data_IF_433048289339
#
_entry.id   IF_433048289339
#
_cell.length_a   1.000
_cell.length_b   1.000
_cell.length_c   1.000
_cell.angle_alpha   90.00
_cell.angle_beta   90.00
_cell.angle_gamma   90.00
#
_symmetry.space_group_name_H-M   'P 1'
#
loop_
_entity.id
_entity.type
_entity.pdbx_description
1 polymer ?
#
# COMPACT_ATOMS: atom_id res chain seq x y z
N UNK A 1 27.95 -28.82 16.09
CA UNK A 1 28.65 -30.03 17.06
C UNK A 1 29.42 -30.04 17.77
N UNK A 2 30.50 -28.26 17.68
CA UNK A 2 31.79 -28.08 18.33
C UNK A 2 31.21 -27.82 19.99
N UNK A 3 29.82 -26.96 20.25
CA UNK A 3 29.93 -27.02 21.79
C UNK A 3 29.54 -28.20 22.46
N UNK A 4 29.54 -29.57 22.00
CA UNK A 4 28.91 -30.70 23.09
C UNK A 4 30.37 -31.44 23.94
N UNK A 5 31.67 -31.01 23.28
CA UNK A 5 32.47 -31.44 24.39
C UNK A 5 33.26 -30.81 25.53
N UNK A 6 32.75 -29.38 25.16
CA UNK A 6 33.46 -28.67 26.64
C UNK A 6 32.49 -28.57 28.12
N UNK A 7 31.47 -29.22 27.58
CA UNK A 7 30.44 -28.66 29.01
C UNK A 7 31.20 -30.41 29.78
N UNK A 8 31.40 -31.38 29.43
CA UNK A 8 31.83 -32.69 30.51
C UNK A 8 33.12 -32.08 31.49
N UNK A 9 33.67 -30.97 31.10
CA UNK A 9 34.63 -30.66 32.47
C UNK A 9 34.13 -29.84 33.08
N UNK A 10 33.23 -29.33 33.24
CA UNK A 10 32.07 -27.99 33.91
C UNK A 10 32.19 -28.22 35.75
N UNK A 11 31.81 -29.27 35.56
CA UNK A 11 30.85 -30.14 37.03
C UNK A 11 32.70 -30.67 37.92
N UNK A 12 33.31 -31.02 37.25
CA UNK A 12 34.71 -31.62 38.15
C UNK A 12 35.42 -30.75 38.63
N UNK A 13 35.58 -30.79 39.81
CA UNK A 13 36.40 -30.15 40.51
C UNK A 13 38.25 -30.50 40.25
N UNK A 14 38.78 -28.84 40.27
CA UNK A 14 39.56 -28.63 39.93
C UNK A 14 41.02 -29.63 40.17
N UNK A 15 42.01 -29.92 40.03
CA UNK A 15 42.89 -30.59 40.15
C UNK A 15 44.05 -29.52 41.85
N UNK A 16 43.62 -28.41 41.64
CA UNK A 16 43.89 -27.51 42.45
C UNK A 16 42.61 -27.61 43.80
N UNK A 17 41.58 -27.56 43.27
CA UNK A 17 40.67 -27.16 44.60
C UNK A 17 40.65 -29.00 44.88
N UNK A 18 40.86 -30.07 44.22
CA UNK A 18 41.19 -31.40 45.00
C UNK A 18 42.20 -31.62 46.08
N UNK A 19 43.36 -30.85 45.64
CA UNK A 19 44.60 -30.92 46.49
C UNK A 19 44.46 -29.76 47.65
N UNK A 20 43.74 -29.29 47.79
CA UNK A 20 43.27 -27.66 48.76
C UNK A 20 42.56 -28.62 49.70
N UNK A 21 41.56 -29.44 49.56
CA UNK A 21 40.66 -30.42 49.94
C UNK A 21 41.08 -31.11 50.45
N UNK A 22 42.21 -32.14 50.04
CA UNK A 22 43.05 -33.00 50.95
C UNK A 22 43.85 -32.26 51.49
N UNK A 23 44.49 -31.57 51.33
CA UNK A 23 45.69 -30.48 52.77
C UNK A 23 44.53 -29.94 53.59
N UNK A 24 43.65 -29.60 53.17
CA UNK A 24 42.78 -29.10 55.19
C UNK A 24 42.42 -30.10 55.37
N UNK A 25 41.91 -31.85 54.81
CA UNK A 25 42.18 -33.02 55.19
C UNK A 25 42.82 -33.74 56.06
N UNK A 26 43.69 -33.48 55.57
CA UNK A 26 45.34 -33.72 56.24
C UNK A 26 45.65 -33.16 57.69
N UNK A 27 45.65 -31.46 57.02
CA UNK A 27 45.91 -30.63 58.57
C UNK A 27 44.88 -30.70 59.36
N UNK A 28 43.47 -31.09 59.23
CA UNK A 28 42.66 -31.33 60.31
C UNK A 28 42.70 -33.01 60.91
N UNK A 29 43.17 -33.98 60.30
CA UNK A 29 43.48 -35.10 61.01
C UNK A 29 44.82 -34.94 61.69
N UNK A 30 45.66 -34.13 61.26
CA UNK A 30 46.84 -34.35 61.89
C UNK A 30 46.79 -33.55 63.50
N UNK A 31 45.51 -32.78 63.20
CA UNK A 31 45.65 -32.04 64.35
C UNK A 31 45.34 -32.84 65.63
N UNK A 32 44.79 -34.22 65.64
CA UNK A 32 44.16 -34.85 66.24
C UNK A 32 44.99 -35.82 66.95
N UNK A 33 46.63 -35.71 65.89
CA UNK A 33 47.79 -36.43 65.85
C UNK A 33 48.96 -35.60 66.62
N UNK A 34 48.76 -34.24 66.37
CA UNK A 34 49.70 -33.68 66.64
C UNK A 34 50.01 -33.53 68.53
N UNK A 35 49.08 -33.37 69.06
CA UNK A 35 49.21 -33.31 70.45
C UNK A 35 50.04 -34.70 71.23
N UNK A 36 49.74 -36.08 70.50
CA UNK A 36 50.92 -37.33 70.71
C UNK A 36 52.22 -37.35 70.28
N UNK A 37 52.45 -36.76 68.90
CA UNK A 37 53.33 -36.22 68.57
C UNK A 37 53.84 -35.36 69.32
N UNK A 38 53.84 -34.24 69.24
CA UNK A 38 54.70 -33.13 69.92
C UNK A 38 54.77 -32.94 71.31
N UNK A 39 54.08 -33.60 72.43
CA UNK A 39 54.46 -33.92 73.13
C UNK A 39 55.38 -35.22 73.97
N UNK A 40 55.07 -36.12 73.28
CA UNK A 40 55.99 -37.17 73.42
C UNK A 40 57.20 -36.85 73.11
N UNK A 41 57.61 -36.37 72.16
CA UNK A 41 58.96 -35.74 71.37
C UNK A 41 59.41 -34.45 71.51
N UNK A 42 59.25 -34.27 72.59
CA UNK A 42 59.71 -32.63 72.57
C UNK A 42 60.82 -32.45 73.50
N UNK A 43 61.94 -31.26 73.38
CA UNK A 43 62.38 -31.02 74.16
C UNK A 43 62.21 -30.20 75.41
N UNK A 44 61.36 -29.78 75.14
CA UNK A 44 60.79 -28.78 76.27
C UNK A 44 59.28 -29.11 77.48
N UNK A 45 59.51 -29.12 78.05
CA UNK A 45 58.95 -30.17 79.57
C UNK A 45 57.78 -29.27 79.58
N UNK A 46 56.51 -29.82 79.82
CA UNK A 46 55.21 -29.45 79.72
C UNK A 46 54.69 -29.69 80.91
N UNK A 47 55.43 -30.26 82.32
CA UNK A 47 54.45 -30.43 83.03
C UNK A 47 54.19 -29.48 84.25
N UNK A 48 54.36 -28.56 83.94
CA UNK A 48 54.09 -27.69 84.85
C UNK A 48 52.80 -26.10 84.34
N UNK A 49 52.55 -26.51 83.11
CA UNK A 49 51.51 -25.81 82.22
C UNK A 49 50.07 -26.39 83.21
N UNK A 50 49.40 -24.88 83.65
CA UNK A 50 48.48 -24.84 84.50
C UNK A 50 46.79 -25.74 83.95
N UNK A 51 46.99 -26.04 82.47
CA UNK A 51 45.79 -26.63 81.73
C UNK A 51 45.93 -27.91 80.81
N UNK A 52 45.83 -28.43 81.23
CA UNK A 52 45.87 -29.69 79.78
C UNK A 52 45.39 -29.28 78.36
N UNK A 53 44.27 -28.85 78.75
CA UNK A 53 43.19 -28.31 77.92
C UNK A 53 44.02 -27.39 77.08
N UNK A 54 44.92 -26.05 77.62
CA UNK A 54 45.78 -25.30 76.77
C UNK A 54 46.57 -25.76 76.46
N UNK A 55 47.25 -26.79 76.74
CA UNK A 55 48.52 -27.13 75.76
C UNK A 55 48.24 -27.99 74.70
N UNK A 56 46.72 -28.96 74.61
CA UNK A 56 46.16 -29.48 73.77
C UNK A 56 45.85 -28.53 72.43
N UNK A 57 44.74 -27.08 73.24
CA UNK A 57 44.17 -25.92 72.47
C UNK A 57 45.28 -25.71 71.29
N UNK A 58 46.65 -25.25 72.05
CA UNK A 58 47.56 -24.90 71.84
C UNK A 58 48.17 -25.02 70.56
N UNK A 59 48.58 -26.73 70.52
CA UNK A 59 48.87 -27.74 69.39
C UNK A 59 47.34 -28.02 68.35
N UNK A 60 46.64 -28.35 68.82
CA UNK A 60 45.52 -28.04 68.06
C UNK A 60 44.73 -27.36 66.73
N UNK A 61 44.72 -26.19 67.85
CA UNK A 61 44.77 -25.46 67.20
C UNK A 61 44.86 -24.50 65.86
N UNK A 62 45.91 -24.37 65.52
CA UNK A 62 46.75 -23.65 64.67
C UNK A 62 46.29 -24.75 63.16
N UNK A 63 46.02 -26.23 63.67
CA UNK A 63 46.04 -27.16 62.43
C UNK A 63 44.34 -26.78 62.29
N UNK A 64 43.52 -26.84 62.95
CA UNK A 64 42.25 -26.75 63.29
C UNK A 64 42.19 -25.76 62.60
N UNK A 65 42.76 -24.27 62.42
CA UNK A 65 42.69 -22.85 61.77
C UNK A 65 43.05 -23.22 60.12
N UNK A 66 44.31 -23.90 60.45
CA UNK A 66 44.66 -23.91 58.99
C UNK A 66 43.80 -24.66 57.86
N UNK A 67 43.17 -25.78 58.50
CA UNK A 67 41.97 -26.33 57.72
C UNK A 67 41.19 -25.56 57.20
N UNK A 68 40.38 -25.39 58.50
CA UNK A 68 39.29 -24.16 58.16
C UNK A 68 39.80 -23.15 57.49
N UNK A 69 40.79 -22.31 57.44
CA UNK A 69 41.40 -21.49 56.33
C UNK A 69 41.39 -21.76 54.90
N UNK A 70 41.88 -22.78 54.83
CA UNK A 70 41.87 -23.85 53.35
C UNK A 70 40.13 -23.82 53.05
N UNK A 71 39.86 -25.24 53.79
CA UNK A 71 38.47 -24.83 53.46
C UNK A 71 37.78 -23.77 53.11
N UNK A 72 37.58 -22.44 53.58
CA UNK A 72 36.85 -21.26 53.46
C UNK A 72 37.89 -20.30 52.83
N UNK A 73 39.10 -20.76 52.02
CA UNK A 73 39.35 -20.20 51.04
C UNK A 73 38.62 -21.07 49.59
N UNK A 74 38.88 -22.37 49.73
CA UNK A 74 38.60 -23.07 48.73
C UNK A 74 36.19 -22.79 48.77
N UNK A 75 35.61 -22.46 49.31
CA UNK A 75 34.10 -22.30 49.51
C UNK A 75 34.25 -20.61 48.69
N UNK A 76 35.22 -19.50 48.88
CA UNK A 76 35.05 -18.62 48.08
C UNK A 76 35.74 -18.37 46.70
N UNK A 77 36.80 -19.25 46.27
CA UNK A 77 36.99 -19.73 45.36
C UNK A 77 35.78 -20.06 44.68
N UNK A 78 35.23 -20.96 45.16
CA UNK A 78 34.14 -22.25 44.00
C UNK A 78 33.19 -20.81 43.74
N UNK A 79 33.03 -19.97 44.71
CA UNK A 79 31.86 -19.08 44.66
C UNK A 79 32.15 -17.77 43.23
N UNK A 80 33.39 -17.15 43.54
CA UNK A 80 34.17 -16.52 42.52
C UNK A 80 34.36 -17.07 41.27
N UNK A 81 34.37 -18.71 41.19
CA UNK A 81 34.24 -19.42 39.63
C UNK A 81 32.56 -19.13 39.67
N UNK A 82 31.60 -19.55 40.41
CA UNK A 82 30.24 -19.35 39.81
C UNK A 82 29.73 -18.27 39.49
N UNK A 83 30.19 -17.26 40.25
CA UNK A 83 29.95 -15.64 39.92
C UNK A 83 30.43 -15.16 38.32
N UNK A 84 31.54 -15.64 38.18
CA UNK A 84 31.95 -15.26 36.88
C UNK A 84 31.23 -16.23 35.78
N UNK A 85 30.87 -17.45 35.82
CA UNK A 85 30.21 -18.28 35.14
C UNK A 85 29.24 -17.01 34.59
N UNK A 86 28.22 -17.28 36.10
CA UNK A 86 26.62 -16.63 35.75
C UNK A 86 26.65 -15.31 34.64
N UNK A 87 28.24 -14.57 35.25
CA UNK A 87 28.18 -13.26 34.76
C UNK A 87 28.19 -13.27 33.16
N UNK A 88 29.19 -14.27 32.90
CA UNK A 88 29.86 -14.52 31.00
C UNK A 88 28.16 -15.51 30.23
N UNK A 89 27.26 -16.13 31.47
CA UNK A 89 25.99 -16.55 31.08
C UNK A 89 24.90 -15.15 30.59
N UNK A 90 24.97 -14.30 31.68
CA UNK A 90 23.89 -13.18 31.80
C UNK A 90 24.47 -12.74 30.65
N UNK A 91 26.01 -11.98 30.16
CA UNK A 91 26.01 -10.83 29.08
C UNK A 91 25.63 -11.74 27.73
N UNK A 92 25.63 -13.04 27.59
CA UNK A 92 25.06 -13.60 26.32
C UNK A 92 23.53 -13.70 26.29
N UNK A 93 23.25 -13.85 27.06
CA UNK A 93 21.46 -13.81 27.62
C UNK A 93 21.03 -11.90 26.86
N UNK A 94 22.05 -10.99 27.72
CA UNK A 94 21.73 -9.61 26.97
C UNK A 94 21.88 -9.92 25.66
N UNK A 95 22.71 -10.75 25.08
CA UNK A 95 23.01 -10.39 23.35
C UNK A 95 22.16 -11.12 23.01
N UNK A 96 22.09 -12.11 23.20
CA UNK A 96 20.29 -12.82 22.66
C UNK A 96 19.25 -11.97 22.50
N UNK A 97 19.36 -11.88 23.72
CA UNK A 97 17.50 -10.41 23.76
C UNK A 97 17.55 -9.72 23.24
N UNK A 98 18.71 -8.75 23.02
CA UNK A 98 18.83 -7.68 22.45
C UNK A 98 19.16 -7.80 20.71
N UNK A 99 19.38 -9.14 20.10
CA UNK A 99 18.88 -9.52 19.08
C UNK A 99 17.66 -9.80 18.52
N UNK A 100 17.06 -10.61 19.44
CA UNK A 100 16.01 -10.91 19.26
C UNK A 100 15.02 -9.91 18.88
N UNK A 101 15.03 -8.77 20.12
CA UNK A 101 14.53 -7.56 20.52
C UNK A 101 14.51 -6.49 19.02
N UNK A 102 15.73 -6.45 18.35
CA UNK A 102 15.86 -5.93 17.02
C UNK A 102 15.38 -6.38 15.69
N UNK A 103 15.11 -7.78 16.01
CA UNK A 103 14.54 -8.11 14.82
C UNK A 103 12.88 -8.34 14.90
N UNK A 104 12.25 -8.10 16.24
CA UNK A 104 10.90 -7.74 16.39
C UNK A 104 10.94 -6.54 16.09
N UNK A 105 11.60 -5.57 16.54
CA UNK A 105 10.91 -4.08 16.21
C UNK A 105 11.52 -4.04 14.99
N UNK A 106 12.12 -4.92 13.85
CA UNK A 106 12.22 -4.55 12.66
C UNK A 106 11.12 -5.35 11.92
N UNK A 107 10.69 -6.15 12.26
CA UNK A 107 9.33 -7.15 11.88
C UNK A 107 7.86 -6.18 11.93
N UNK A 108 7.74 -5.63 13.55
CA UNK A 108 7.06 -4.25 13.74
C UNK A 108 7.01 -3.19 12.61
N UNK A 109 8.00 -2.67 12.36
CA UNK A 109 8.20 -1.20 11.31
C UNK A 109 7.69 -1.81 10.43
N UNK A 110 8.02 -2.61 9.75
CA UNK A 110 7.33 -3.35 8.19
C UNK A 110 6.23 -3.69 8.27
N UNK A 111 5.45 -4.28 9.43
CA UNK A 111 4.01 -4.61 9.14
C UNK A 111 3.36 -2.90 9.63
N UNK A 112 3.96 -1.95 10.03
CA UNK A 112 3.42 -1.07 10.78
C UNK A 112 3.23 0.05 9.63
N UNK A 113 4.52 -0.17 8.77
CA UNK A 113 4.80 0.50 7.22
C UNK A 113 3.38 0.23 6.26
N UNK A 114 3.33 -1.43 5.97
CA UNK A 114 2.05 -1.81 5.06
C UNK A 114 0.61 -1.29 5.68
N UNK A 115 0.67 -1.45 7.24
CA UNK A 115 -0.69 -1.39 7.82
C UNK A 115 -0.73 0.57 7.18
N UNK A 116 -0.07 1.28 7.66
CA UNK A 116 0.06 3.10 7.04
C UNK A 116 -0.49 3.38 5.81
N UNK A 117 0.45 2.46 4.90
CA UNK A 117 -0.19 2.34 3.61
C UNK A 117 -1.38 1.93 3.16
N UNK A 118 -1.85 0.56 3.60
CA UNK A 118 -3.35 0.26 3.56
C UNK A 118 -4.55 1.18 3.47
N UNK A 119 -4.08 1.56 5.05
CA UNK A 119 -5.31 2.85 5.96
C UNK A 119 -5.12 3.57 5.06
N UNK A 120 -4.35 4.36 4.73
CA UNK A 120 -4.28 5.59 3.31
C UNK A 120 -5.21 5.52 1.90
N UNK A 121 -4.47 3.96 1.59
CA UNK A 121 -4.73 3.00 0.90
C UNK A 121 -6.61 3.61 0.23
N UNK A 122 -7.08 2.61 1.29
CA UNK A 122 -8.60 2.89 1.73
C UNK A 122 -9.30 3.86 2.08
N UNK A 123 -8.43 4.74 2.61
CA UNK A 123 -9.10 6.00 2.99
C UNK A 123 -9.12 6.65 1.39
N UNK A 124 -8.63 7.06 0.63
CA UNK A 124 -8.62 7.24 -0.55
C UNK A 124 -9.56 6.91 -1.81
N UNK A 125 -9.85 5.26 -1.68
CA UNK A 125 -10.94 4.62 -1.90
C UNK A 125 -12.14 5.16 -1.31
N UNK A 126 -12.61 5.54 -0.18
CA UNK A 126 -13.61 5.85 0.46
C UNK A 126 -13.88 7.23 0.04
N UNK A 127 -12.88 8.43 0.07
CA UNK A 127 -13.31 9.48 -1.28
C UNK A 127 -13.41 9.75 -2.40
N UNK A 128 -13.06 8.79 -2.70
CA UNK A 128 -13.27 8.36 -4.36
C UNK A 128 -14.64 7.82 -4.45
N UNK A 129 -14.76 6.98 -3.48
CA UNK A 129 -17.11 6.64 -3.31
C UNK A 129 -17.61 8.07 -3.43
N UNK A 130 -17.24 8.45 -2.34
CA UNK A 130 -17.78 9.69 -1.78
C UNK A 130 -18.21 10.38 -2.89
N UNK A 131 -17.09 11.10 -3.67
CA UNK A 131 -16.79 11.72 -4.76
C UNK A 131 -18.11 11.51 -6.06
N UNK A 132 -18.13 9.90 -6.26
CA UNK A 132 -18.98 9.15 -7.35
C UNK A 132 -20.65 9.39 -6.68
N UNK A 133 -20.90 9.33 -5.65
CA UNK A 133 -21.87 9.30 -5.08
C UNK A 133 -22.34 11.10 -4.98
N UNK A 134 -20.99 11.71 -5.00
CA UNK A 134 -21.87 13.49 -5.00
C UNK A 134 -22.25 13.86 -6.35
N UNK A 135 -21.39 12.52 -7.64
CA UNK A 135 -22.18 13.03 -8.74
C UNK A 135 -23.44 12.78 -8.89
N UNK A 136 -24.57 13.98 -9.47
CA UNK A 136 -26.04 13.73 -10.04
C UNK A 136 -26.28 14.35 -11.30
N UNK A 137 -27.11 14.36 -11.89
CA UNK A 137 -28.09 14.81 -12.66
C UNK A 137 -29.78 14.86 -12.59
N UNK A 138 -30.29 15.95 -13.21
CA UNK A 138 -31.94 15.90 -12.90
C UNK A 138 -32.46 15.21 -14.28
N UNK A 139 -32.83 14.32 -14.50
CA UNK A 139 -33.50 14.11 -15.54
C UNK A 139 -35.10 14.61 -15.20
N UNK A 140 -35.63 14.58 -16.81
CA UNK A 140 -36.59 15.85 -16.60
C UNK A 140 -37.77 15.14 -16.99
N UNK A 141 -38.98 14.81 -16.66
CA UNK A 141 -40.18 14.21 -17.49
C UNK A 141 -41.09 14.74 -17.29
N UNK A 142 -41.62 14.64 -18.67
CA UNK A 142 -43.10 15.20 -18.96
C UNK A 142 -44.46 14.20 -19.07
N UNK A 143 -45.03 14.19 -18.48
CA UNK A 143 -46.27 13.22 -18.38
C UNK A 143 -47.98 13.83 -18.51
N UNK A 144 -48.93 13.61 -18.87
CA UNK A 144 -50.32 13.74 -18.40
C UNK A 144 -50.84 12.81 -17.82
N UNK A 145 -51.12 13.67 -16.50
CA UNK A 145 -51.99 12.60 -15.51
C UNK A 145 -53.58 13.56 -15.31
N UNK A 146 -54.71 13.20 -15.70
CA UNK A 146 -56.22 13.90 -14.95
C UNK A 146 -56.53 14.65 -16.28
N UNK A 147 -55.38 14.63 -16.95
CA UNK A 147 -56.03 15.95 -18.24
C UNK A 147 -54.91 17.38 -17.70
N UNK A 148 -53.94 17.25 -16.99
CA UNK A 148 -53.08 18.13 -16.32
C UNK A 148 -51.23 17.97 -16.72
N UNK A 149 -50.78 18.79 -17.27
CA UNK A 149 -49.56 18.19 -17.77
C UNK A 149 -49.01 18.41 -16.39
N UNK A 150 -48.02 17.74 -15.87
CA UNK A 150 -47.10 17.35 -15.05
C UNK A 150 -45.54 17.13 -15.53
N UNK A 151 -44.63 18.29 -14.77
CA UNK A 151 -43.33 18.12 -14.91
C UNK A 151 -42.65 17.71 -13.62
N UNK A 152 -41.68 16.73 -13.85
CA UNK A 152 -40.76 16.15 -12.92
C UNK A 152 -39.36 16.04 -12.92
N UNK A 153 -38.32 16.54 -11.92
CA UNK A 153 -37.19 16.61 -12.17
C UNK A 153 -36.85 15.17 -11.49
N UNK A 154 -36.33 13.95 -11.63
CA UNK A 154 -35.88 12.74 -11.20
C UNK A 154 -34.42 12.85 -11.19
N UNK A 155 -33.71 12.92 -10.10
CA UNK A 155 -32.65 12.97 -9.24
C UNK A 155 -32.08 11.58 -9.58
N UNK A 156 -30.70 11.69 -10.24
CA UNK A 156 -29.86 10.66 -10.39
C UNK A 156 -28.83 10.73 -10.06
N UNK A 157 -28.05 9.22 -8.86
CA UNK A 157 -27.23 10.46 -8.59
C UNK A 157 -25.85 8.95 -8.36
N UNK A 158 -24.61 9.01 -8.35
CA UNK A 158 -23.51 7.57 -8.12
C UNK A 158 -23.24 7.30 -9.61
N UNK A 159 -23.29 5.99 -9.14
CA UNK A 159 -22.86 5.27 -10.64
C UNK A 159 -23.66 5.61 -12.29
N UNK A 160 -24.85 5.52 -11.71
CA UNK A 160 -25.84 5.38 -12.68
C UNK A 160 -25.81 7.04 -13.31
N UNK A 161 -25.37 7.52 -13.55
CA UNK A 161 -25.14 9.14 -13.68
C UNK A 161 -23.82 8.57 -15.14
N UNK A 162 -22.94 8.03 -14.76
CA UNK A 162 -21.91 7.78 -15.89
C UNK A 162 -22.44 6.91 -17.62
N UNK A 163 -23.48 6.34 -17.44
CA UNK A 163 -24.30 5.99 -18.48
C UNK A 163 -24.69 7.16 -19.86
N UNK A 164 -25.44 8.23 -18.68
CA UNK A 164 -25.72 9.83 -19.37
C UNK A 164 -24.46 10.52 -19.74
N UNK A 165 -23.72 10.26 -19.01
CA UNK A 165 -22.72 11.46 -19.27
C UNK A 165 -21.28 10.54 -20.27
N UNK A 166 -22.22 9.13 -20.81
CA UNK A 166 -21.31 8.86 -21.87
C UNK A 166 -22.37 8.92 -23.31
N UNK A 167 -23.55 8.95 -22.93
CA UNK A 167 -24.13 9.21 -23.87
C UNK A 167 -23.68 10.86 -24.96
N UNK A 168 -23.65 11.59 -23.71
CA UNK A 168 -23.57 13.00 -24.02
C UNK A 168 -22.17 13.25 -24.39
N UNK A 169 -21.81 12.68 -24.26
CA UNK A 169 -20.10 12.92 -25.20
C UNK A 169 -20.15 11.88 -26.26
N UNK A 170 -20.58 10.87 -26.14
CA UNK A 170 -20.75 10.01 -27.59
C UNK A 170 -21.60 11.43 -28.41
N UNK A 171 -22.86 11.81 -27.93
CA UNK A 171 -23.44 13.00 -28.85
C UNK A 171 -22.42 13.91 -29.24
N UNK A 172 -21.63 14.64 -28.16
CA UNK A 172 -21.07 15.60 -28.85
C UNK A 172 -20.17 15.50 -29.95
N UNK A 173 -19.39 13.75 -30.06
CA UNK A 173 -18.52 13.56 -30.37
C UNK A 173 -19.23 13.48 -32.07
N UNK A 174 -20.42 13.13 -32.33
CA UNK A 174 -20.58 12.52 -33.81
C UNK A 174 -21.15 14.23 -34.22
N UNK A 175 -21.93 15.16 -33.25
CA UNK A 175 -21.74 16.73 -33.91
C UNK A 175 -20.48 17.51 -34.26
N UNK A 176 -19.49 17.07 -33.46
CA UNK A 176 -18.11 17.55 -33.90
C UNK A 176 -17.56 17.16 -35.08
N UNK A 177 -18.00 16.03 -35.34
CA UNK A 177 -17.72 15.04 -36.54
C UNK A 177 -18.13 15.84 -38.21
N UNK A 178 -19.84 16.02 -37.66
CA UNK A 178 -20.12 17.01 -39.27
C UNK A 178 -19.67 18.28 -39.52
N UNK A 179 -19.57 18.90 -37.89
CA UNK A 179 -19.22 20.07 -38.69
C UNK A 179 -17.37 20.24 -38.82
N UNK A 180 -16.66 18.86 -38.25
CA UNK A 180 -15.39 18.79 -38.70
C UNK A 180 -15.20 17.42 -39.44
N UNK A 181 -15.72 17.19 -40.47
CA UNK A 181 -15.21 15.91 -41.18
C UNK A 181 -13.97 15.34 -41.77
N UNK A 182 -13.08 16.47 -41.92
CA UNK A 182 -11.61 16.16 -42.31
C UNK A 182 -11.10 16.25 -41.41
N UNK A 183 -11.25 16.33 -40.45
CA UNK A 183 -10.04 16.38 -38.96
C UNK A 183 -10.03 15.07 -38.36
N UNK A 184 -8.91 14.97 -37.50
CA UNK A 184 -8.75 13.84 -36.82
C UNK A 184 -9.11 13.44 -36.02
N UNK A 185 -9.71 11.87 -35.29
CA UNK A 185 -10.36 11.45 -34.09
C UNK A 185 -10.00 12.40 -32.94
N UNK A 186 -8.18 12.21 -32.95
CA UNK A 186 -7.52 13.21 -31.73
C UNK A 186 -8.67 14.52 -31.58
N UNK A 187 -8.68 15.27 -32.77
CA UNK A 187 -9.24 16.86 -32.74
C UNK A 187 -10.52 16.53 -32.24
N UNK A 188 -11.22 15.52 -32.95
CA UNK A 188 -12.61 15.24 -32.48
C UNK A 188 -13.26 15.12 -31.23
N UNK A 189 -12.37 14.30 -30.29
CA UNK A 189 -12.44 14.01 -28.83
C UNK A 189 -11.75 15.09 -28.31
N UNK A 190 -10.87 15.90 -28.63
CA UNK A 190 -10.80 16.70 -27.91
C UNK A 190 -11.26 18.07 -27.69
N UNK A 191 -12.02 18.73 -28.70
CA UNK A 191 -13.01 19.48 -28.88
C UNK A 191 -14.20 18.84 -28.09
N UNK A 192 -14.85 17.76 -28.11
CA UNK A 192 -15.74 17.20 -27.99
C UNK A 192 -16.02 17.29 -26.66
N UNK A 193 -15.03 16.49 -25.99
CA UNK A 193 -14.61 16.32 -24.41
C UNK A 193 -14.27 17.84 -23.77
N UNK A 194 -13.68 19.20 -24.43
CA UNK A 194 -13.40 19.97 -24.23
C UNK A 194 -14.98 20.96 -23.72
N UNK A 195 -15.91 20.55 -24.64
CA UNK A 195 -17.33 20.85 -24.44
C UNK A 195 -17.96 20.28 -23.02
N UNK A 196 -17.92 19.00 -23.43
CA UNK A 196 -17.98 18.22 -22.40
C UNK A 196 -17.94 18.52 -21.18
N UNK A 197 -16.32 18.77 -20.86
CA UNK A 197 -15.65 19.33 -19.51
C UNK A 197 -16.07 20.80 -18.83
N UNK A 198 -16.71 21.55 -20.00
CA UNK A 198 -16.00 23.24 -19.25
C UNK A 198 -17.77 23.57 -19.62
N UNK A 199 -18.27 23.16 -20.48
CA UNK A 199 -19.51 23.19 -21.27
C UNK A 199 -19.64 24.87 -21.49
N UNK A 200 -20.55 25.72 -21.86
CA UNK A 200 -20.36 27.04 -22.32
C UNK A 200 -19.30 28.21 -22.04
N UNK A 201 -18.34 27.69 -21.20
CA UNK A 201 -17.42 28.28 -20.66
C UNK A 201 -15.68 27.80 -21.85
N UNK A 202 -16.75 26.69 -22.66
CA UNK A 202 -15.24 25.86 -23.47
C UNK A 202 -14.25 26.99 -24.64
N UNK A 203 -15.25 28.08 -24.93
CA UNK A 203 -14.64 29.01 -26.40
C UNK A 203 -14.08 29.63 -25.28
N UNK A 204 -14.01 30.36 -23.93
CA UNK A 204 -12.90 31.30 -22.80
C UNK A 204 -11.67 31.23 -23.00
N UNK A 205 -10.96 29.31 -23.12
CA UNK A 205 -10.25 28.62 -22.36
C UNK A 205 -9.34 28.38 -23.92
N UNK A 206 -10.23 28.30 -24.87
CA UNK A 206 -9.05 27.99 -26.40
C UNK A 206 -7.85 28.62 -26.21
N UNK A 207 -6.39 28.91 -26.51
CA UNK A 207 -5.95 29.35 -26.94
C UNK A 207 -5.31 28.77 -28.55
N UNK A 208 -6.77 27.86 -28.71
CA UNK A 208 -6.06 27.94 -30.70
C UNK A 208 -7.65 28.36 -31.02
N UNK A 209 -7.58 29.41 -32.02
CA UNK A 209 -8.09 30.33 -32.96
C UNK A 209 -8.88 30.75 -32.97
N UNK A 210 -9.14 32.34 -32.57
CA UNK A 210 -9.62 33.37 -33.80
C UNK A 210 -10.39 33.54 -33.79
N UNK A 211 -11.52 35.06 -33.87
CA UNK A 211 -12.85 34.83 -33.66
C UNK A 211 -13.73 35.15 -35.27
N UNK A 212 -12.86 34.02 -36.25
CA UNK A 212 -12.97 34.29 -37.53
C UNK A 212 -13.21 32.61 -38.52
N UNK A 213 -13.24 31.35 -37.25
CA UNK A 213 -13.64 29.91 -38.35
C UNK A 213 -15.33 29.89 -37.93
N UNK A 214 -15.74 30.19 -39.52
CA UNK A 214 -17.42 29.93 -39.28
C UNK A 214 -17.94 28.81 -38.90
N UNK A 215 -16.97 27.67 -39.18
CA UNK A 215 -17.36 25.91 -38.68
C UNK A 215 -17.22 26.04 -37.31
N UNK A 216 -16.68 26.96 -36.42
CA UNK A 216 -16.13 27.09 -34.99
C UNK A 216 -17.63 27.48 -34.29
N UNK A 217 -18.00 28.51 -34.90
CA UNK A 217 -19.00 29.56 -34.64
C UNK A 217 -20.67 28.79 -35.00
N UNK A 218 -20.46 28.52 -36.09
CA UNK A 218 -21.78 27.61 -36.35
C UNK A 218 -21.47 25.98 -35.37
N UNK A 219 -20.82 25.27 -34.95
CA UNK A 219 -20.61 24.40 -34.29
C UNK A 219 -21.30 24.77 -33.13
N UNK A 220 -20.66 25.83 -32.17
CA UNK A 220 -21.36 26.28 -30.98
C UNK A 220 -22.45 26.86 -31.08
N UNK A 221 -23.07 27.72 -32.05
CA UNK A 221 -24.41 28.31 -32.11
C UNK A 221 -25.11 27.06 -32.44
N UNK A 222 -25.05 25.84 -32.96
CA UNK A 222 -25.68 24.52 -33.05
C UNK A 222 -25.85 23.91 -31.59
N UNK A 223 -24.87 23.78 -31.02
CA UNK A 223 -24.77 23.74 -29.32
C UNK A 223 -25.76 24.04 -28.81
N UNK A 224 -25.69 25.61 -28.69
CA UNK A 224 -26.71 26.09 -27.96
C UNK A 224 -28.29 26.44 -28.03
N UNK A 225 -28.22 26.36 -29.62
CA UNK A 225 -29.57 26.09 -30.15
C UNK A 225 -30.34 24.52 -29.72
N UNK A 226 -29.71 23.45 -30.25
CA UNK A 226 -30.36 22.31 -29.42
C UNK A 226 -30.48 22.35 -27.54
N UNK A 227 -29.73 22.93 -27.33
CA UNK A 227 -29.92 22.91 -26.00
C UNK A 227 -31.63 23.67 -25.70
N UNK A 228 -30.98 24.61 -26.30
CA UNK A 228 -32.15 25.82 -26.08
C UNK A 228 -33.90 25.11 -26.51
N UNK A 229 -34.10 23.82 -27.87
CA UNK A 229 -34.74 23.37 -28.18
C UNK A 229 -35.33 22.19 -27.66
N UNK A 230 -33.81 21.52 -27.30
CA UNK A 230 -34.54 20.03 -26.13
C UNK A 230 -35.39 20.82 -24.78
N UNK A 231 -35.10 21.78 -24.71
CA UNK A 231 -35.74 22.30 -23.84
C UNK A 231 -37.12 22.46 -23.50
N UNK A 232 -37.52 24.01 -24.73
CA UNK A 232 -38.96 23.95 -24.99
C UNK A 232 -39.34 22.61 -25.28
N UNK A 233 -38.87 21.43 -25.86
CA UNK A 233 -39.79 20.52 -26.25
C UNK A 233 -40.11 19.61 -25.67
N UNK A 234 -39.58 19.85 -23.45
CA UNK A 234 -39.83 19.19 -22.79
C UNK A 234 -38.84 18.06 -22.74
N UNK A 235 -37.65 18.06 -23.19
CA UNK A 235 -36.68 16.88 -23.11
C UNK A 235 -37.07 15.80 -24.22
N UNK A 236 -37.99 16.18 -25.17
CA UNK A 236 -38.22 15.17 -25.78
C UNK A 236 -38.33 15.47 -27.25
N UNK A 237 -37.97 14.35 -28.30
CA UNK A 237 -37.20 14.16 -29.66
C UNK A 237 -36.08 14.86 -30.30
N UNK A 238 -35.31 14.28 -29.17
CA UNK A 238 -33.70 14.83 -29.11
C UNK A 238 -33.07 14.67 -30.66
N UNK A 239 -33.69 13.61 -31.50
CA UNK A 239 -33.15 13.22 -32.72
C UNK A 239 -33.60 13.98 -33.87
N UNK A 240 -34.99 14.88 -33.64
CA UNK A 240 -34.94 15.82 -34.34
C UNK A 240 -34.35 17.10 -34.61
N UNK A 241 -34.15 17.49 -32.77
CA UNK A 241 -33.39 18.69 -32.64
C UNK A 241 -32.54 18.65 -33.46
N UNK A 242 -31.53 17.45 -32.88
CA UNK A 242 -30.15 17.52 -33.25
C UNK A 242 -29.87 17.51 -35.13
N UNK A 243 -31.05 16.90 -35.61
CA UNK A 243 -30.91 16.39 -36.52
C UNK A 243 -31.12 17.94 -37.55
N UNK A 244 -31.77 18.78 -37.32
CA UNK A 244 -32.14 20.13 -37.57
C UNK A 244 -30.96 21.40 -37.83
N UNK A 245 -30.54 20.87 -36.69
CA UNK A 245 -29.61 21.89 -36.50
C UNK A 245 -28.01 21.19 -36.81
N UNK A 246 -27.43 20.39 -36.94
CA UNK A 246 -26.32 19.85 -37.20
C UNK A 246 -26.20 18.96 -38.73
N UNK A 247 -27.28 18.66 -38.77
CA UNK A 247 -27.74 16.85 -40.23
C UNK A 247 -27.23 15.32 -39.46
N UNK A 248 -26.58 15.34 -37.94
CA UNK A 248 -26.63 14.45 -37.56
C UNK A 248 -27.79 13.42 -36.96
N UNK A 249 -28.03 12.02 -37.43
CA UNK A 249 -29.10 11.30 -37.52
C UNK A 249 -28.74 10.13 -36.74
N UNK A 250 -29.75 9.76 -35.40
CA UNK A 250 -29.79 8.77 -34.71
C UNK A 250 -29.04 9.19 -33.28
N UNK A 251 -29.22 10.41 -32.71
CA UNK A 251 -29.41 10.75 -31.38
C UNK A 251 -29.99 9.90 -30.30
N UNK A 252 -29.64 9.41 -29.25
CA UNK A 252 -30.68 8.99 -28.53
C UNK A 252 -30.81 9.79 -27.86
N UNK A 253 -32.29 9.65 -27.69
CA UNK A 253 -32.90 10.36 -26.56
C UNK A 253 -32.31 10.48 -24.96
N UNK A 254 -31.93 11.44 -24.56
CA UNK A 254 -31.70 12.09 -23.57
C UNK A 254 -32.25 13.21 -22.78
N UNK A 255 -32.46 12.93 -21.36
CA UNK A 255 -33.81 13.69 -21.00
C UNK A 255 -33.20 14.48 -20.07
N UNK A 256 -32.37 15.37 -20.22
CA UNK A 256 -31.48 16.55 -19.20
C UNK A 256 -31.02 17.50 -19.60
N UNK A 257 -30.50 18.62 -19.40
CA UNK A 257 -30.10 19.57 -19.76
C UNK A 257 -28.41 19.18 -20.49
N UNK A 258 -27.91 19.49 -21.55
CA UNK A 258 -27.51 19.35 -21.87
C UNK A 258 -26.36 20.20 -22.41
N UNK A 259 -24.82 20.03 -22.36
CA UNK A 259 -23.47 21.14 -22.23
C UNK A 259 -23.46 21.81 -21.43
N UNK A 260 -23.99 21.66 -20.05
CA UNK A 260 -23.67 22.67 -19.21
C UNK A 260 -22.12 22.37 -18.64
N UNK A 261 -21.81 21.51 -19.06
CA UNK A 261 -20.08 21.41 -18.56
C UNK A 261 -20.06 20.20 -17.52
N UNK A 262 -19.04 19.40 -16.79
CA UNK A 262 -18.75 18.73 -15.80
C UNK A 262 -18.05 18.89 -14.81
N UNK A 263 -16.96 20.04 -15.14
CA UNK A 263 -15.78 20.05 -14.67
C UNK A 263 -16.25 19.84 -13.30
N UNK A 264 -17.09 20.47 -12.69
CA UNK A 264 -17.38 20.96 -11.18
C UNK A 264 -17.33 19.57 -10.49
N UNK A 265 -17.89 18.63 -10.54
CA UNK A 265 -17.95 17.41 -10.31
C UNK A 265 -16.99 16.33 -10.68
N UNK A 266 -16.61 16.16 -11.72
CA UNK A 266 -15.55 15.62 -12.86
C UNK A 266 -13.96 15.55 -12.41
N UNK A 267 -14.07 16.90 -11.92
CA UNK A 267 -12.37 17.54 -11.37
C UNK A 267 -12.22 16.56 -10.52
N UNK A 268 -13.29 16.66 -9.52
CA UNK A 268 -12.52 15.89 -8.29
C UNK A 268 -12.81 14.24 -8.11
N UNK A 269 -13.30 13.98 -8.66
CA UNK A 269 -13.63 12.53 -9.36
C UNK A 269 -12.21 12.06 -9.80
N UNK A 270 -11.65 13.01 -11.09
CA UNK A 270 -10.75 12.47 -11.90
C UNK A 270 -9.33 12.69 -11.05
N UNK A 271 -9.31 13.86 -10.06
CA UNK A 271 -8.35 13.75 -9.07
C UNK A 271 -7.83 13.20 -8.20
N UNK A 272 -8.70 12.91 -7.63
CA UNK A 272 -9.05 11.49 -6.29
C UNK A 272 -8.20 10.09 -7.02
N UNK A 273 -9.01 9.92 -8.06
CA UNK A 273 -8.86 8.47 -8.71
C UNK A 273 -7.25 8.74 -9.40
N UNK A 274 -6.51 9.62 -9.73
CA UNK A 274 -5.33 9.83 -10.34
C UNK A 274 -4.34 9.66 -9.17
N UNK A 275 -4.40 10.57 -8.08
CA UNK A 275 -3.83 10.55 -7.13
C UNK A 275 -3.78 9.17 -6.43
N UNK A 276 -4.96 8.77 -6.19
CA UNK A 276 -4.72 7.11 -5.87
C UNK A 276 -3.85 6.26 -6.13
N UNK A 277 -4.12 6.34 -7.65
CA UNK A 277 -3.41 5.65 -8.69
C UNK A 277 -1.50 5.63 -8.64
N UNK A 278 -1.67 7.02 -8.55
CA UNK A 278 -0.11 7.50 -8.20
C UNK A 278 0.31 7.20 -6.92
N UNK A 279 -0.24 7.69 -6.13
CA UNK A 279 0.31 6.64 -4.45
C UNK A 279 0.70 5.27 -4.75
N UNK A 280 0.11 4.02 -4.63
CA UNK A 280 0.66 2.77 -5.25
C UNK A 280 1.40 2.89 -6.15
N UNK A 281 1.21 3.39 -7.30
CA UNK A 281 2.38 3.18 -8.15
C UNK A 281 4.09 3.78 -8.05
N UNK A 282 3.78 4.50 -7.20
CA UNK A 282 4.83 5.32 -6.81
C UNK A 282 5.53 5.12 -5.57
N UNK A 283 5.37 3.85 -4.64
CA UNK A 283 5.72 3.20 -3.66
C UNK A 283 6.85 2.47 -4.35
N UNK A 284 7.99 2.28 -2.78
CA UNK A 284 9.16 1.83 -3.29
C UNK A 284 8.89 0.31 -3.51
N UNK A 285 9.75 -0.28 -4.62
CA UNK A 285 9.51 -1.92 -4.94
C UNK A 285 10.40 -3.02 -3.89
N UNK A 286 10.87 -2.41 -3.19
CA UNK A 286 11.69 -3.39 -2.08
C UNK A 286 10.81 -3.16 -1.25
N UNK A 287 9.85 -2.02 -0.72
CA UNK A 287 8.38 -2.47 0.38
C UNK A 287 7.22 -3.32 -0.35
N UNK A 288 7.07 -2.26 -1.02
CA UNK A 288 5.78 -3.17 -1.93
C UNK A 288 5.83 -3.28 -3.25
N UNK A 289 6.01 -4.72 -3.33
CA UNK A 289 6.32 -5.52 -4.62
C UNK A 289 5.33 -4.70 -5.80
N UNK A 290 5.73 -5.35 -7.08
CA UNK A 290 5.00 -4.45 -8.26
C UNK A 290 3.63 -5.78 -8.49
N UNK A 291 3.80 -7.25 -7.91
CA UNK A 291 2.39 -7.43 -7.52
C UNK A 291 1.51 -6.83 -6.44
N UNK A 292 2.00 -6.58 -5.52
CA UNK A 292 1.00 -6.19 -4.89
C UNK A 292 0.60 -4.68 -5.02
N UNK A 293 1.52 -4.09 -5.73
CA UNK A 293 0.79 -2.82 -6.62
C UNK A 293 -0.58 -3.08 -7.42
N UNK A 294 -0.21 -4.26 -8.28
CA UNK A 294 -1.14 -4.39 -9.15
C UNK A 294 -2.38 -5.08 -8.45
N UNK A 295 -1.85 -5.91 -6.93
CA UNK A 295 -3.26 -6.16 -6.58
C UNK A 295 -4.25 -5.10 -5.89
N UNK A 296 -3.73 -4.03 -4.88
CA UNK A 296 -4.30 -2.61 -4.74
C UNK A 296 -5.05 -2.00 -5.61
N UNK A 297 -4.48 -1.76 -7.14
CA UNK A 297 -4.97 -0.92 -8.08
C UNK A 297 -5.92 -1.69 -8.83
N UNK A 298 -5.90 -3.05 -8.89
CA UNK A 298 -7.06 -4.03 -9.12
C UNK A 298 -8.55 -3.87 -8.05
N UNK A 299 -8.31 -3.82 -6.85
CA UNK A 299 -9.03 -3.53 -5.83
C UNK A 299 -9.83 -2.30 -6.10
N UNK A 300 -9.01 -0.85 -6.62
CA UNK A 300 -9.73 0.24 -7.11
C UNK A 300 -10.11 0.29 -8.17
N UNK A 301 -9.54 -0.56 -9.16
CA UNK A 301 -10.70 -0.63 -10.49
C UNK A 301 -11.54 -1.37 -10.14
N UNK A 302 -12.02 -2.60 -9.57
CA UNK A 302 -13.27 -3.36 -8.71
C UNK A 302 -14.10 -2.32 -8.53
N UNK A 303 -13.80 -1.20 -8.52
CA UNK A 303 -14.67 -0.01 -7.73
C UNK A 303 -15.13 0.87 -9.26
N UNK A 304 -14.57 0.94 -10.43
CA UNK A 304 -15.02 1.39 -11.49
C UNK A 304 -16.02 0.52 -12.81
N UNK A 305 -16.88 1.26 -12.77
CA UNK A 305 -18.11 0.45 -13.81
C UNK A 305 -17.15 0.93 -15.26
N UNK A 306 -17.99 0.04 -16.13
CA UNK A 306 -17.09 0.09 -17.48
C UNK A 306 -17.41 1.24 -18.44
N UNK A 307 -18.64 2.06 -17.77
CA UNK A 307 -18.82 3.68 -18.17
C UNK A 307 -17.51 4.79 -17.68
N UNK A 308 -17.19 4.34 -16.32
CA UNK A 308 -16.36 5.02 -15.61
C UNK A 308 -15.03 5.09 -16.22
N UNK A 309 -14.49 3.89 -16.52
CA UNK A 309 -13.17 3.27 -17.42
C UNK A 309 -13.29 3.67 -19.24
N UNK A 310 -14.58 4.00 -19.63
CA UNK A 310 -14.71 4.58 -20.99
C UNK A 310 -14.22 5.98 -20.57
N UNK A 311 -15.22 6.53 -19.75
CA UNK A 311 -14.97 7.95 -19.62
C UNK A 311 -13.48 8.16 -19.00
N UNK A 312 -12.91 7.92 -18.35
CA UNK A 312 -11.43 7.87 -18.36
C UNK A 312 -10.41 7.64 -18.91
N UNK A 313 -10.81 6.74 -19.92
CA UNK A 313 -10.15 6.77 -21.60
C UNK A 313 -10.30 7.87 -22.58
N UNK A 314 -11.58 8.19 -22.33
CA UNK A 314 -12.17 9.85 -23.32
C UNK A 314 -11.56 10.98 -22.63
N UNK A 315 -11.19 11.04 -21.00
CA UNK A 315 -10.04 11.94 -20.81
C UNK A 315 -9.08 12.03 -20.89
N UNK A 316 -8.31 10.85 -20.97
CA UNK A 316 -7.30 10.69 -21.74
C UNK A 316 -6.87 10.99 -23.20
N UNK A 317 -7.26 10.55 -23.88
CA UNK A 317 -7.67 10.04 -25.43
C UNK A 317 -8.04 11.86 -26.05
N UNK A 318 -8.98 12.62 -25.10
CA UNK A 318 -9.13 14.09 -25.53
C UNK A 318 -7.40 14.94 -25.30
N UNK A 319 -6.10 14.09 -24.44
CA UNK A 319 -5.52 15.66 -23.33
C UNK A 319 -5.31 15.57 -22.65
N UNK A 320 -7.11 15.99 -22.05
CA UNK A 320 -7.04 16.27 -20.63
C UNK A 320 -6.43 15.99 -19.62
N UNK A 321 -6.17 14.16 -20.11
CA UNK A 321 -6.15 13.06 -18.67
C UNK A 321 -4.27 12.49 -19.50
N UNK A 322 -3.68 13.28 -19.80
CA UNK A 322 -2.33 13.05 -20.50
C UNK A 322 -1.26 12.18 -19.53
N UNK A 323 -1.10 12.49 -18.32
CA UNK A 323 -0.77 12.01 -17.13
C UNK A 323 -0.95 10.73 -17.02
N UNK A 324 -1.96 9.95 -17.39
CA UNK A 324 -2.28 8.63 -17.00
C UNK A 324 -1.05 7.57 -17.46
N UNK A 325 -1.10 7.71 -18.90
CA UNK A 325 -0.32 7.20 -19.79
C UNK A 325 0.25 8.33 -20.83
N UNK A 326 1.78 8.16 -20.51
CA UNK A 326 3.29 8.55 -21.28
C UNK A 326 4.26 8.22 -21.40
N UNK A 327 5.23 8.71 -21.29
CA UNK A 327 6.80 7.98 -21.64
C UNK A 327 7.08 7.76 -20.32
N UNK A 328 6.49 8.33 -18.85
CA UNK A 328 6.94 8.10 -17.58
C UNK A 328 5.76 8.15 -16.84
N UNK A 329 4.25 8.23 -17.01
CA UNK A 329 3.19 7.16 -16.51
C UNK A 329 2.79 6.51 -17.64
N UNK A 330 2.62 5.02 -16.70
CA UNK A 330 2.21 3.74 -17.42
C UNK A 330 1.04 3.05 -17.05
N UNK A 331 -0.22 4.14 -16.55
CA UNK A 331 -1.22 3.89 -15.52
C UNK A 331 -1.84 2.46 -16.26
N UNK A 332 -2.51 3.23 -17.11
CA UNK A 332 -3.84 2.10 -18.08
C UNK A 332 -2.37 1.05 -18.61
N UNK A 333 -1.76 0.76 -19.20
CA UNK A 333 -0.55 -0.18 -19.59
C UNK A 333 -0.33 -1.11 -18.67
N UNK A 334 1.21 -0.45 -17.88
CA UNK A 334 1.66 -1.34 -16.67
C UNK A 334 0.71 -1.45 -15.33
N UNK A 335 -0.64 -0.96 -15.04
CA UNK A 335 -1.28 -1.49 -13.75
C UNK A 335 -2.93 -1.52 -14.38
N UNK A 336 -2.88 -1.62 -15.62
CA UNK A 336 -4.33 -2.66 -16.58
C UNK A 336 -5.58 -0.95 -15.45
N UNK A 337 -5.64 -0.19 -15.13
CA UNK A 337 -6.61 0.65 -14.95
C UNK A 337 -7.87 0.82 -15.43
N UNK A 338 -8.01 0.69 -17.07
CA UNK A 338 -8.75 0.60 -17.80
C UNK A 338 -9.03 -0.75 -18.33
N UNK A 339 -9.23 -2.14 -18.01
CA UNK A 339 -8.95 -3.32 -18.26
C UNK A 339 -10.31 -3.91 -18.50
N UNK A 340 -11.53 -3.18 -18.21
CA UNK A 340 -12.61 -3.85 -18.87
C UNK A 340 -13.58 -3.35 -19.76
N UNK A 341 -12.59 -1.84 -20.19
CA UNK A 341 -12.97 -1.52 -21.60
C UNK A 341 -13.23 -2.94 -22.90
N UNK A 342 -14.46 -2.19 -23.95
CA UNK A 342 -13.89 -3.00 -25.32
C UNK A 342 -14.74 -2.33 -26.47
N UNK A 343 -14.17 -2.69 -27.21
CA UNK A 343 -14.36 -1.80 -28.84
C UNK A 343 -16.07 -1.31 -28.67
N UNK A 344 -16.64 -2.01 -28.12
CA UNK A 344 -18.32 -1.96 -28.71
C UNK A 344 -19.11 -0.71 -27.80
N UNK A 345 -18.26 -0.51 -26.78
CA UNK A 345 -18.48 0.77 -25.67
C UNK A 345 -17.65 1.65 -25.90
N UNK A 346 -16.63 1.91 -26.78
CA UNK A 346 -16.31 3.31 -27.71
C UNK A 346 -16.70 3.65 -29.05
N UNK A 347 -16.94 5.29 -29.34
CA UNK A 347 -17.01 5.54 -30.28
C UNK A 347 -16.24 4.88 -31.57
N UNK A 348 -16.99 4.43 -32.41
CA UNK A 348 -16.45 3.47 -33.16
C UNK A 348 -15.00 4.39 -34.12
N UNK A 349 -14.87 5.24 -33.96
CA UNK A 349 -13.42 5.89 -34.63
C UNK A 349 -12.08 5.85 -34.19
N UNK A 350 -12.75 5.13 -32.71
CA UNK A 350 -11.52 4.30 -31.45
C UNK A 350 -11.24 2.72 -31.72
N UNK A 351 -10.24 1.81 -31.44
CA UNK A 351 -10.19 0.81 -31.77
C UNK A 351 -8.89 0.99 -31.31
N UNK A 352 -9.10 -0.17 -29.91
CA UNK A 352 -8.52 -0.78 -28.58
C UNK A 352 -6.94 -1.44 -29.18
N UNK A 353 -7.59 -2.51 -30.07
CA UNK A 353 -6.29 -3.30 -30.65
C UNK A 353 -4.79 -2.19 -31.74
N UNK A 354 -5.30 -1.23 -32.18
CA UNK A 354 -4.97 -0.19 -33.23
C UNK A 354 -4.30 0.63 -32.19
N UNK A 355 -5.10 1.02 -31.17
CA UNK A 355 -4.15 2.30 -30.03
C UNK A 355 -3.61 1.41 -29.03
N UNK A 356 -3.56 0.83 -28.50
CA UNK A 356 -2.56 -0.52 -27.79
C UNK A 356 -1.89 -1.20 -28.35
N UNK A 357 -2.10 -1.40 -29.90
CA UNK A 357 -0.82 -1.99 -30.81
C UNK A 357 -0.77 -3.28 -30.37
N UNK A 358 -1.91 -3.95 -29.93
CA UNK A 358 -2.13 -5.00 -29.02
C UNK A 358 -1.50 -6.38 -30.18
N UNK A 359 -1.29 -6.31 -31.30
CA UNK A 359 -0.99 -7.54 -32.46
C UNK A 359 0.82 -7.27 -32.38
N UNK A 360 1.43 -6.57 -31.43
CA UNK A 360 2.67 -6.51 -31.81
C UNK A 360 2.81 -7.42 -30.19
N UNK A 361 4.39 -7.57 -30.01
CA UNK A 361 5.02 -7.82 -28.21
C UNK A 361 4.70 -6.60 -27.38
N UNK A 362 4.08 -6.54 -26.40
CA UNK A 362 3.18 -6.01 -25.44
C UNK A 362 4.51 -5.12 -24.94
N UNK A 363 4.54 -3.81 -24.87
CA UNK A 363 5.53 -3.23 -24.50
C UNK A 363 5.30 -3.03 -22.90
N UNK A 364 4.30 -3.61 -22.48
CA UNK A 364 3.94 -3.69 -20.57
C UNK A 364 4.22 -4.09 -19.62
N UNK A 365 4.37 -3.62 -18.62
CA UNK A 365 4.69 -4.96 -17.35
C UNK A 365 3.73 -6.11 -17.43
N UNK A 366 4.28 -7.39 -16.68
CA UNK A 366 3.30 -8.50 -16.23
C UNK A 366 3.58 -9.05 -14.83
N UNK A 367 2.96 -9.37 -14.22
CA UNK A 367 3.03 -10.23 -13.01
C UNK A 367 3.82 -11.68 -13.34
N UNK A 368 4.45 -11.75 -12.43
CA UNK A 368 6.10 -13.02 -13.19
C UNK A 368 5.22 -14.17 -12.63
N UNK A 369 4.02 -14.62 -12.20
CA UNK A 369 3.30 -15.82 -11.50
C UNK A 369 2.09 -15.83 -13.05
N UNK A 370 1.78 -14.95 -13.66
CA UNK A 370 0.47 -14.87 -14.35
C UNK A 370 0.59 -15.52 -15.73
N UNK A 371 -0.16 -16.66 -16.31
CA UNK A 371 -0.10 -17.60 -17.24
C UNK A 371 -1.01 -16.44 -18.41
N UNK A 372 -1.61 -15.62 -18.10
CA UNK A 372 -2.75 -14.65 -18.90
C UNK A 372 -2.67 -13.45 -18.37
N UNK A 373 -1.86 -12.57 -18.71
CA UNK A 373 -1.71 -11.00 -17.83
C UNK A 373 -2.08 -9.98 -18.74
N UNK A 374 -3.43 -10.31 -20.02
CA UNK A 374 -3.70 -9.65 -21.01
C UNK A 374 -3.92 -7.99 -20.52
N UNK A 375 -4.08 -7.21 -21.46
CA UNK A 375 -4.52 -5.12 -21.15
C UNK A 375 -5.79 -5.11 -21.12
N UNK A 376 -6.57 -5.83 -21.89
CA UNK A 376 -8.21 -6.01 -21.64
C UNK A 376 -8.73 -7.31 -21.49
N UNK A 377 -9.60 -7.50 -20.81
CA UNK A 377 -10.48 -8.51 -20.80
C UNK A 377 -11.15 -9.22 -21.65
N UNK A 378 -11.67 -8.51 -22.88
CA UNK A 378 -11.67 -8.37 -24.31
C UNK A 378 -10.99 -9.60 -24.39
N UNK A 379 -9.18 -9.94 -24.19
CA UNK A 379 -8.28 -10.70 -25.14
C UNK A 379 -7.97 -11.91 -24.83
N UNK A 380 -9.29 -12.27 -23.51
CA UNK A 380 -9.25 -13.61 -22.95
C UNK A 380 -10.85 -14.28 -23.16
N UNK A 381 -11.15 -13.61 -24.13
CA UNK A 381 -12.86 -14.31 -24.57
C UNK A 381 -12.61 -15.26 -25.41
#
# INVERSE_FOLDING_TARGET
>A
MIERKENKNIYGLSKISKWILTASFTALSFSFIAPYLLTKFSIIDFTETGEIGDTLGGIMNPFIALGGALLTYLAFYMQFKANKLQREQFDIQIENEKKQFREEIKEQNEQFLKSQFENQFYEMIRLHKENVSEISISLKSHYLSGGQSIYSDDKVSGREVFKYLLEEINLLYWITKEFFPKKSSNFLINMAYGVFFHGNNFDKKLESKGPNDKNHVDFINSLININVWHSHGNYKGLNQVVKRHTGFENAKELNFILFEGHSSHLAHYYRHLYQTVKFVANQDETKITYSEKRKYLRILRAQLSNQEQVLLFYNWKSGFGKNWENKTNRFFTDYRMIHNIYNDLLITDFNLIKLFNLEKESYYRKEPNRENDTLFEFQDW
#
